data_IF_592018253745
#
_entry.id   IF_592018253745
#
_cell.length_a   1.000
_cell.length_b   1.000
_cell.length_c   1.000
_cell.angle_alpha   90.00
_cell.angle_beta   90.00
_cell.angle_gamma   90.00
#
_symmetry.space_group_name_H-M   'P 1'
#
loop_
_entity.id
_entity.type
_entity.pdbx_description
1 polymer ?
#
# COMPACT_ATOMS: atom_id res chain seq x y z
N UNK A 1 1.40 20.32 -7.48
CA UNK A 1 1.84 19.37 -6.86
C UNK A 1 2.39 18.78 -7.97
N UNK A 2 3.73 18.05 -8.33
CA UNK A 2 3.60 16.45 -9.52
C UNK A 2 3.28 15.75 -8.97
N UNK A 3 2.71 15.07 -10.01
CA UNK A 3 1.56 13.31 -9.94
C UNK A 3 2.51 12.73 -9.34
N UNK A 4 1.77 11.91 -8.60
CA UNK A 4 2.01 10.87 -7.96
C UNK A 4 2.46 9.75 -9.07
N UNK A 5 4.22 9.06 -9.08
CA UNK A 5 4.68 8.48 -10.21
C UNK A 5 4.42 7.32 -9.65
N UNK A 6 3.50 5.89 -10.41
CA UNK A 6 3.26 4.77 -9.73
C UNK A 6 3.85 3.62 -10.84
N UNK A 7 4.34 2.71 -9.90
CA UNK A 7 4.24 1.19 -10.79
C UNK A 7 3.35 0.07 -10.32
N UNK A 8 3.34 -0.46 -11.21
CA UNK A 8 1.95 -1.86 -11.11
C UNK A 8 3.29 -3.32 -10.86
N UNK A 9 2.96 -4.46 -10.22
CA UNK A 9 3.64 -5.17 -10.38
C UNK A 9 2.60 -6.77 -10.10
N UNK A 10 2.33 -7.58 -10.80
CA UNK A 10 1.46 -8.31 -11.00
C UNK A 10 2.56 -9.43 -10.94
N UNK A 11 2.24 -10.21 -9.64
CA UNK A 11 3.21 -11.79 -9.51
C UNK A 11 2.45 -12.77 -9.48
N UNK A 12 2.78 -13.34 -10.48
CA UNK A 12 1.85 -14.40 -10.90
C UNK A 12 2.56 -15.73 -11.63
N UNK A 13 3.27 -16.86 -11.60
CA UNK A 13 3.82 -17.63 -12.24
C UNK A 13 2.52 -18.09 -13.66
N UNK A 14 1.87 -17.96 -13.18
CA UNK A 14 0.63 -18.46 -14.88
C UNK A 14 0.75 -17.42 -15.79
N UNK A 15 0.29 -16.19 -15.04
CA UNK A 15 0.30 -14.97 -15.98
C UNK A 15 1.78 -14.48 -16.49
N UNK A 16 3.06 -14.70 -15.98
CA UNK A 16 4.34 -14.85 -16.48
C UNK A 16 4.51 -15.70 -17.56
N UNK A 17 3.79 -16.41 -17.53
CA UNK A 17 4.14 -17.54 -18.77
C UNK A 17 3.11 -17.23 -19.70
N UNK A 18 2.01 -16.39 -19.55
CA UNK A 18 1.11 -16.57 -20.72
C UNK A 18 -0.53 -17.83 -20.41
N UNK A 19 -0.13 -18.23 -19.47
CA UNK A 19 -1.57 -19.58 -19.23
C UNK A 19 -2.62 -18.40 -18.80
N UNK A 20 -2.57 -17.64 -18.09
CA UNK A 20 -3.83 -17.06 -17.74
C UNK A 20 -3.94 -15.32 -17.61
N UNK A 21 -4.33 -14.82 -18.77
CA UNK A 21 -4.64 -13.28 -18.72
C UNK A 21 -4.25 -12.42 -16.85
N UNK A 22 -3.96 -11.71 -17.01
CA UNK A 22 -3.56 -10.82 -16.16
C UNK A 22 -4.68 -9.41 -16.07
N UNK A 23 -5.77 -9.49 -15.25
CA UNK A 23 -7.18 -8.87 -15.36
C UNK A 23 -6.54 -8.17 -13.82
N UNK A 24 -5.84 -8.44 -13.00
CA UNK A 24 -5.57 -7.62 -11.75
C UNK A 24 -5.04 -6.30 -12.02
N UNK A 25 -3.59 -6.83 -12.90
CA UNK A 25 -2.49 -5.79 -12.80
C UNK A 25 -3.65 -4.53 -13.43
N UNK A 26 -3.72 -4.51 -14.88
CA UNK A 26 -4.62 -3.86 -15.80
C UNK A 26 -5.62 -2.83 -14.56
N UNK A 27 -6.17 -3.79 -13.64
CA UNK A 27 -7.30 -3.05 -12.91
C UNK A 27 -6.92 -1.94 -12.44
N UNK A 28 -5.48 -2.66 -11.36
CA UNK A 28 -5.09 -1.81 -10.40
C UNK A 28 -4.51 -0.86 -11.02
N UNK A 29 -3.87 -0.59 -12.07
CA UNK A 29 -3.35 0.93 -12.91
C UNK A 29 -4.35 1.60 -13.27
N UNK A 30 -5.47 1.10 -13.31
CA UNK A 30 -6.74 2.03 -13.75
C UNK A 30 -7.37 2.48 -12.23
N UNK A 31 -7.46 1.97 -11.57
CA UNK A 31 -7.52 2.53 -10.21
C UNK A 31 -5.94 3.63 -9.33
N UNK A 32 -5.57 3.33 -9.81
CA UNK A 32 -4.50 4.23 -9.36
C UNK A 32 -4.52 5.55 -10.21
N UNK A 33 -4.41 5.67 -11.57
CA UNK A 33 -4.95 6.04 -12.54
C UNK A 33 -6.47 7.38 -11.85
N UNK A 34 -7.37 6.72 -11.62
CA UNK A 34 -8.46 7.36 -10.71
C UNK A 34 -8.32 7.77 -10.14
N UNK A 35 -7.08 7.46 -8.90
CA UNK A 35 -6.81 8.03 -7.46
C UNK A 35 -5.77 9.89 -8.21
N UNK A 36 -5.61 9.91 -9.33
CA UNK A 36 -4.54 11.49 -9.68
C UNK A 36 -3.01 10.39 -9.88
N UNK A 37 -2.81 9.27 -10.07
CA UNK A 37 -1.26 8.87 -10.41
C UNK A 37 -0.81 9.13 -11.40
N UNK A 38 0.44 8.99 -12.36
CA UNK A 38 1.02 8.85 -13.20
C UNK A 38 1.11 6.90 -13.10
N UNK A 39 0.65 6.43 -14.06
CA UNK A 39 1.40 5.18 -13.81
C UNK A 39 2.42 4.77 -14.88
N UNK A 40 3.44 4.99 -14.58
CA UNK A 40 4.91 4.68 -15.36
C UNK A 40 5.35 3.28 -15.73
N UNK A 41 4.92 2.39 -15.06
CA UNK A 41 5.23 0.88 -15.44
C UNK A 41 4.25 -0.22 -14.96
N UNK A 42 4.17 -0.59 -15.90
CA UNK A 42 3.00 -1.95 -15.49
C UNK A 42 3.66 -3.26 -16.11
N UNK A 43 4.18 -4.60 -15.33
CA UNK A 43 4.74 -5.59 -15.21
C UNK A 43 4.26 -6.71 -14.81
N UNK A 44 4.53 -7.88 -15.34
CA UNK A 44 4.33 -9.37 -14.60
C UNK A 44 5.38 -10.11 -13.99
N UNK A 45 5.48 -10.48 -13.19
CA UNK A 45 6.65 -10.92 -12.62
C UNK A 45 6.25 -12.68 -12.16
N UNK A 46 7.12 -13.76 -12.14
CA UNK A 46 6.90 -15.25 -11.92
C UNK A 46 7.27 -15.25 -10.03
N UNK A 47 6.54 -16.02 -9.74
CA UNK A 47 6.48 -16.15 -7.76
C UNK A 47 7.90 -16.86 -7.77
N UNK A 48 8.80 -15.81 -8.31
CA UNK A 48 10.48 -15.96 -7.58
C UNK A 48 10.72 -14.61 -6.99
N UNK A 49 11.26 -15.13 -5.61
CA UNK A 49 11.83 -14.09 -4.36
C UNK A 49 12.27 -12.87 -5.01
N UNK A 50 13.90 -13.62 -5.86
CA UNK A 50 14.89 -13.23 -6.62
C UNK A 50 14.60 -12.28 -7.50
N UNK A 51 13.65 -12.19 -8.33
CA UNK A 51 13.21 -11.81 -9.40
C UNK A 51 11.91 -10.23 -9.06
N UNK A 52 11.63 -11.20 -7.80
CA UNK A 52 10.31 -10.02 -6.87
C UNK A 52 11.12 -9.03 -6.77
N UNK A 53 12.13 -9.04 -5.76
CA UNK A 53 13.47 -8.18 -5.36
C UNK A 53 13.83 -7.39 -6.21
N UNK A 54 14.53 -8.23 -7.33
CA UNK A 54 15.39 -7.07 -8.73
C UNK A 54 14.22 -6.24 -9.56
N UNK A 55 13.23 -6.50 -9.50
CA UNK A 55 12.14 -5.23 -9.92
C UNK A 55 11.85 -3.98 -8.82
N UNK A 56 11.68 -4.96 -7.93
CA UNK A 56 10.93 -3.50 -6.50
C UNK A 56 12.37 -3.02 -6.32
N UNK A 57 13.70 -3.14 -6.25
CA UNK A 57 15.17 -2.07 -6.57
C UNK A 57 15.04 -1.70 -7.56
N UNK A 58 14.72 -2.30 -8.46
CA UNK A 58 15.23 -1.10 -9.62
C UNK A 58 13.97 0.21 -10.43
N UNK A 59 12.79 -0.26 -9.45
CA UNK A 59 11.51 0.51 -9.30
C UNK A 59 11.73 1.62 -8.64
N UNK A 60 12.87 1.16 -7.23
CA UNK A 60 12.53 2.24 -6.28
C UNK A 60 13.67 3.29 -6.44
N UNK A 61 14.89 2.44 -6.85
CA UNK A 61 16.24 3.11 -7.06
C UNK A 61 16.57 3.87 -8.47
N UNK A 62 16.30 2.75 -9.55
CA UNK A 62 16.62 3.82 -10.88
C UNK A 62 15.55 4.48 -11.35
N UNK A 63 14.25 4.15 -11.13
CA UNK A 63 13.61 4.39 -11.95
C UNK A 63 12.17 5.76 -10.71
N UNK A 64 12.84 5.43 -9.94
CA UNK A 64 12.73 6.53 -8.06
C UNK A 64 11.38 6.77 -8.61
N UNK A 65 10.05 5.47 -8.76
CA UNK A 65 8.72 6.21 -8.51
C UNK A 65 8.27 6.21 -7.01
N UNK A 66 7.14 7.17 -6.64
CA UNK A 66 6.80 7.37 -5.31
C UNK A 66 5.99 6.12 -5.08
N UNK A 67 5.62 5.06 -5.70
CA UNK A 67 4.64 4.09 -5.37
C UNK A 67 4.92 3.03 -6.27
N UNK A 68 4.88 1.50 -5.39
CA UNK A 68 4.97 0.47 -6.18
C UNK A 68 3.67 -0.37 -5.15
N UNK A 69 2.82 -0.78 -5.99
CA UNK A 69 1.68 -1.81 -5.55
C UNK A 69 1.70 -2.98 -6.19
N UNK A 70 2.51 -4.10 -5.30
CA UNK A 70 2.15 -5.06 -6.45
C UNK A 70 0.39 -6.30 -6.24
N UNK A 71 0.42 -6.60 -6.92
CA UNK A 71 -1.17 -7.45 -6.24
C UNK A 71 -0.23 -9.05 -6.82
N UNK A 72 -0.91 -9.78 -5.90
CA UNK A 72 -0.61 -11.50 -6.10
C UNK A 72 0.47 -12.10 -5.08
N UNK A 73 0.48 -13.53 -5.00
CA UNK A 73 1.64 -13.90 -4.23
C UNK A 73 1.71 -13.19 -2.54
N UNK A 74 0.56 -13.18 -2.08
CA UNK A 74 0.35 -12.59 -0.73
C UNK A 74 -0.17 -13.64 -0.17
N UNK A 75 -0.97 -15.03 -0.37
CA UNK A 75 -1.35 -15.95 0.62
C UNK A 75 -0.33 -16.69 1.53
N UNK A 76 -0.67 -17.76 1.92
CA UNK A 76 0.18 -18.96 2.57
C UNK A 76 0.76 -20.15 2.07
N UNK A 77 0.51 -20.29 0.67
CA UNK A 77 0.99 -21.23 -0.26
C UNK A 77 2.88 -20.80 -0.53
N UNK A 78 3.68 -22.09 -0.56
CA UNK A 78 4.56 -22.15 -0.53
C UNK A 78 5.38 -21.32 -1.44
N UNK A 79 4.52 -20.77 -2.60
CA UNK A 79 4.66 -20.42 -3.89
C UNK A 79 4.73 -18.67 -3.43
N UNK A 80 4.05 -18.03 -2.72
CA UNK A 80 3.54 -16.93 -2.42
C UNK A 80 4.95 -16.25 -1.04
N UNK A 81 5.59 -15.97 -2.38
CA UNK A 81 7.08 -15.17 -1.51
C UNK A 81 6.53 -13.71 -1.73
N UNK A 82 5.95 -12.73 -1.91
CA UNK A 82 5.59 -11.50 -2.41
C UNK A 82 6.56 -11.24 -1.07
N UNK A 83 5.40 -11.14 0.07
CA UNK A 83 5.71 -10.11 1.28
C UNK A 83 7.41 -11.09 1.99
N UNK A 84 7.85 -11.36 1.60
CA UNK A 84 9.59 -11.92 1.68
C UNK A 84 10.33 -11.12 1.36
N UNK A 85 9.65 -10.98 -0.25
CA UNK A 85 10.59 -9.97 -1.25
C UNK A 85 10.57 -8.64 -0.78
N UNK A 86 9.26 -8.21 -0.55
CA UNK A 86 9.07 -6.90 0.14
C UNK A 86 9.63 -6.32 1.09
N UNK A 87 9.84 -7.44 2.39
CA UNK A 87 10.35 -7.50 3.04
C UNK A 87 11.80 -6.89 3.13
N UNK A 88 12.86 -8.16 2.10
CA UNK A 88 13.93 -7.72 1.78
C UNK A 88 14.85 -6.50 1.57
N UNK A 89 13.75 -5.78 0.75
CA UNK A 89 14.00 -4.51 0.23
C UNK A 89 13.81 -3.46 0.44
N UNK A 90 12.54 -3.68 1.86
CA UNK A 90 12.35 -2.05 2.36
C UNK A 90 13.39 -1.97 3.47
N UNK A 91 13.39 -1.03 3.99
CA UNK A 91 14.11 -0.10 5.39
C UNK A 91 13.65 0.01 6.30
N UNK A 92 12.06 0.39 6.11
CA UNK A 92 10.92 0.55 7.21
C UNK A 92 9.81 0.20 6.88
N UNK A 93 9.09 -0.95 7.84
CA UNK A 93 8.07 -1.17 7.66
C UNK A 93 6.80 0.07 7.64
N UNK A 94 5.42 -0.06 7.16
CA UNK A 94 4.32 0.91 7.60
C UNK A 94 3.39 -0.40 8.09
N UNK A 95 3.53 -1.00 8.53
CA UNK A 95 2.34 -2.05 9.40
C UNK A 95 0.72 -1.27 9.07
N UNK A 96 0.86 -0.73 9.64
CA UNK A 96 -0.85 0.27 9.38
C UNK A 96 -1.31 0.10 8.32
N UNK A 97 -0.71 0.20 6.97
CA UNK A 97 -1.13 -0.11 5.80
C UNK A 97 -1.83 -1.08 5.09
N UNK A 98 -0.61 -2.24 5.82
CA UNK A 98 -1.25 -4.19 5.67
C UNK A 98 -2.45 -4.40 6.94
N UNK A 99 -2.52 -3.84 8.08
CA UNK A 99 -3.46 -3.93 9.25
C UNK A 99 -4.79 -3.77 8.56
N UNK A 100 -4.85 -2.29 8.07
CA UNK A 100 -6.48 -1.60 7.60
C UNK A 100 -6.49 -2.52 6.42
N UNK A 101 -6.45 -2.99 5.17
CA UNK A 101 -6.50 -4.33 4.62
C UNK A 101 -6.64 -4.93 4.76
N UNK A 102 -6.46 -5.75 6.08
CA UNK A 102 -6.66 -7.35 6.39
C UNK A 102 -8.01 -6.57 7.60
N UNK A 103 -8.20 -5.88 7.87
CA UNK A 103 -9.42 -5.46 9.23
C UNK A 103 -10.79 -5.27 7.86
N UNK A 104 -10.45 -3.76 6.78
CA UNK A 104 -11.70 -3.86 6.44
C UNK A 104 -11.66 -5.00 5.27
N UNK A 105 -10.57 -5.98 4.81
CA UNK A 105 -11.58 -7.27 4.37
C UNK A 105 -11.79 -8.28 4.89
N UNK A 106 -11.60 -8.24 6.20
CA UNK A 106 -12.53 -8.94 7.30
C UNK A 106 -13.42 -8.76 6.82
N UNK A 107 -14.32 -7.29 7.50
CA UNK A 107 -15.88 -7.23 7.06
C UNK A 107 -16.44 -7.53 5.90
N UNK A 108 -15.97 -7.68 4.81
CA UNK A 108 -15.97 -8.15 3.23
C UNK A 108 -16.08 -9.58 3.51
N UNK A 109 -14.91 -10.43 4.13
CA UNK A 109 -14.74 -11.58 4.07
C UNK A 109 -13.88 -12.10 5.02
N UNK A 110 -14.18 -13.37 5.82
CA UNK A 110 -13.47 -13.78 6.73
C UNK A 110 -12.03 -14.46 6.39
N UNK A 111 -11.82 -14.64 4.98
CA UNK A 111 -10.40 -14.72 4.32
C UNK A 111 -9.37 -13.82 4.17
N UNK A 112 -9.93 -12.81 4.20
CA UNK A 112 -8.82 -11.50 4.17
C UNK A 112 -7.83 -11.28 5.27
N UNK A 113 -7.62 -12.39 6.44
CA UNK A 113 -6.95 -12.37 7.23
C UNK A 113 -5.90 -13.47 7.21
N UNK A 114 -5.87 -14.05 5.78
CA UNK A 114 -5.11 -15.19 5.43
C UNK A 114 -4.50 -13.90 4.79
N UNK A 115 -4.00 -13.28 4.23
CA UNK A 115 -3.35 -12.28 3.67
C UNK A 115 -1.64 -11.95 4.38
N UNK A 116 -0.62 -12.47 4.11
CA UNK A 116 0.64 -11.77 4.48
C UNK A 116 0.72 -10.88 3.96
N UNK A 117 0.65 -9.94 3.09
CA UNK A 117 0.87 -8.90 2.77
C UNK A 117 1.27 -7.99 3.59
N UNK A 118 2.60 -6.92 3.10
CA UNK A 118 3.27 -5.64 4.22
C UNK A 118 3.17 -4.51 2.98
N UNK A 119 3.46 -3.61 3.97
CA UNK A 119 3.74 -2.26 2.97
C UNK A 119 5.18 -1.71 3.91
N UNK A 120 6.02 -0.96 2.82
CA UNK A 120 7.51 -0.64 3.54
C UNK A 120 7.99 0.12 2.78
N UNK A 121 9.26 1.07 3.19
CA UNK A 121 9.46 2.23 2.49
C UNK A 121 10.61 1.91 2.53
N UNK A 122 11.10 2.08 0.56
CA UNK A 122 12.52 2.24 0.14
C UNK A 122 13.13 3.26 -0.41
N UNK A 123 14.00 4.18 0.33
CA UNK A 123 13.96 5.29 -0.11
C UNK A 123 13.26 6.53 -0.02
N UNK A 124 12.83 7.31 -0.80
CA UNK A 124 11.20 7.56 -1.38
C UNK A 124 10.41 6.94 -1.87
N UNK A 125 9.83 5.54 -1.99
CA UNK A 125 9.21 4.78 -2.36
C UNK A 125 8.32 3.71 -1.43
N UNK A 126 7.30 4.45 -1.42
CA UNK A 126 5.96 3.60 -0.75
C UNK A 126 5.71 2.27 -1.71
N UNK A 127 6.41 1.03 -0.79
CA UNK A 127 5.63 -0.40 -1.67
C UNK A 127 4.43 -1.09 -0.73
N UNK A 128 3.81 -1.29 -1.30
CA UNK A 128 2.16 -2.46 -0.87
C UNK A 128 2.05 -3.17 -1.83
N UNK A 129 1.56 -4.62 -0.70
CA UNK A 129 1.16 -5.61 -1.34
C UNK A 129 -0.30 -5.40 -1.37
N UNK A 130 -0.44 -6.01 -2.76
CA UNK A 130 -2.24 -6.57 -2.39
C UNK A 130 -2.68 -8.06 -2.65
N UNK A 131 -3.78 -8.56 -2.49
CA UNK A 131 -3.81 -9.86 -3.18
C UNK A 131 -3.73 -10.28 -4.59
N UNK A 132 -3.73 -10.87 -4.82
CA UNK A 132 -3.84 -11.38 -6.37
C UNK A 132 -5.22 -11.25 -7.29
N UNK A 133 -7.04 -11.15 -6.29
CA UNK A 133 -7.64 -11.63 -7.25
C UNK A 133 -8.45 -9.69 -7.47
N UNK A 134 -8.97 -9.46 -8.76
CA UNK A 134 -9.24 -8.58 -8.94
C UNK A 134 -10.52 -8.03 -8.03
N UNK A 135 -11.07 -8.36 -7.34
CA UNK A 135 -12.22 -8.02 -6.12
C UNK A 135 -11.12 -7.43 -4.99
N UNK A 136 -10.55 -8.60 -4.39
CA UNK A 136 -9.20 -7.74 -3.53
C UNK A 136 -9.00 -6.59 -3.89
N UNK A 137 -8.05 -6.37 -5.20
CA UNK A 137 -7.55 -5.26 -6.17
C UNK A 137 -8.41 -4.27 -5.45
N UNK A 138 -9.63 -4.18 -6.20
CA UNK A 138 -10.53 -3.17 -5.99
C UNK A 138 -10.97 -2.42 -4.68
N UNK A 139 -11.34 -3.40 -3.47
CA UNK A 139 -11.50 -3.25 -2.42
C UNK A 139 -10.65 -2.66 -1.73
N UNK A 140 -9.14 -3.31 -1.82
CA UNK A 140 -8.05 -2.94 -1.43
C UNK A 140 -7.61 -1.31 -1.37
N UNK A 141 -7.76 -1.27 -2.89
CA UNK A 141 -7.35 0.61 -3.50
C UNK A 141 -8.97 1.36 -2.73
N UNK A 142 -10.14 0.87 -2.72
CA UNK A 142 -11.12 1.85 -2.08
C UNK A 142 -10.42 2.12 -0.44
N UNK A 143 -9.90 1.28 0.19
CA UNK A 143 -9.03 1.35 1.32
C UNK A 143 -7.83 2.36 1.18
N UNK A 144 -7.20 2.72 0.31
CA UNK A 144 -5.96 2.96 0.41
C UNK A 144 -5.77 4.25 -0.45
N UNK A 145 -6.45 4.34 -1.12
CA UNK A 145 -6.50 5.63 -2.23
C UNK A 145 -7.18 7.06 -1.42
N UNK A 146 -7.59 7.18 -0.27
CA UNK A 146 -8.03 7.84 0.67
C UNK A 146 -6.23 8.65 1.15
N UNK A 147 -5.56 7.51 1.67
CA UNK A 147 -4.36 7.69 2.26
C UNK A 147 -2.94 8.05 1.71
N UNK A 148 -2.84 7.21 0.53
CA UNK A 148 -1.88 6.78 -0.24
C UNK A 148 -1.07 8.20 -0.35
N UNK A 149 -2.50 9.53 -1.14
CA UNK A 149 -1.75 10.46 -1.55
C UNK A 149 -0.95 11.81 -0.38
N UNK A 150 -1.55 11.36 0.69
CA UNK A 150 -0.80 11.92 1.65
C UNK A 150 0.51 11.13 2.41
N UNK A 151 0.28 10.00 2.47
CA UNK A 151 1.91 9.28 2.87
C UNK A 151 2.66 9.72 2.16
N UNK A 152 2.73 9.43 0.72
CA UNK A 152 3.86 9.68 -0.23
C UNK A 152 4.20 11.19 -0.43
N UNK A 153 3.23 12.64 -0.03
CA UNK A 153 3.24 13.63 0.39
C UNK A 153 4.14 14.02 1.72
N UNK A 154 4.05 13.00 2.49
CA UNK A 154 5.07 13.12 3.65
C UNK A 154 6.82 12.55 3.11
N UNK A 155 6.44 11.06 2.29
CA UNK A 155 7.59 10.94 1.97
C UNK A 155 8.58 11.82 1.17
N UNK A 156 7.58 12.76 0.55
CA UNK A 156 8.87 13.47 -0.44
C UNK A 156 9.25 14.62 0.47
N UNK A 157 8.89 14.76 1.70
CA UNK A 157 9.67 16.18 2.68
C UNK A 157 8.24 16.89 2.37
N UNK A 158 7.22 17.33 1.60
CA UNK A 158 6.99 18.38 1.37
C UNK A 158 5.74 18.48 2.58
N UNK A 159 5.25 18.00 3.25
CA UNK A 159 4.26 18.06 4.79
C UNK A 159 4.99 17.92 6.05
N UNK A 160 5.26 19.49 6.18
CA UNK A 160 5.96 20.04 7.36
C UNK A 160 4.71 20.53 8.34
N UNK A 161 4.10 20.81 8.54
CA UNK A 161 2.15 21.16 8.84
C UNK A 161 2.13 20.27 9.52
N UNK A 162 1.96 18.69 9.68
CA UNK A 162 1.54 18.10 10.67
C UNK A 162 1.86 18.05 12.16
N UNK A 163 2.50 19.53 12.61
CA UNK A 163 2.75 19.70 13.88
C UNK A 163 1.74 19.98 14.60
N UNK A 164 1.35 21.19 13.79
CA UNK A 164 0.37 22.30 14.14
C UNK A 164 -1.14 21.78 14.37
N UNK A 165 -1.21 20.64 13.57
CA UNK A 165 -2.75 19.92 13.65
C UNK A 165 -2.97 18.85 14.43
N UNK A 166 -1.79 18.07 14.59
CA UNK A 166 -1.83 17.47 16.37
C UNK A 166 -2.01 18.28 17.39
N UNK A 167 -1.39 19.47 17.60
CA UNK A 167 -1.01 20.08 18.97
C UNK A 167 -2.83 20.79 19.02
N UNK A 168 -3.44 21.09 17.91
CA UNK A 168 -4.91 21.68 18.28
C UNK A 168 -5.65 20.68 18.44
N UNK A 169 -5.38 19.07 17.83
CA UNK A 169 -6.70 17.73 18.56
C UNK A 169 -6.15 17.73 19.38
N UNK A 170 -4.86 17.71 20.22
CA UNK A 170 -4.98 17.22 21.78
C UNK A 170 -5.37 18.70 22.72
N UNK A 171 -5.29 19.81 22.44
CA UNK A 171 -5.76 21.20 22.87
C UNK A 171 -7.06 20.82 22.64
N UNK A 172 -7.77 20.77 21.78
CA UNK A 172 -9.78 20.31 21.80
C UNK A 172 -9.91 18.97 22.72
N UNK A 173 -9.57 18.06 22.65
CA UNK A 173 -9.52 16.58 23.86
C UNK A 173 -9.23 17.28 25.16
N UNK A 174 -8.19 18.21 25.27
CA UNK A 174 -7.96 18.42 26.31
C UNK A 174 -8.94 19.36 27.15
N UNK A 175 -9.63 20.17 26.21
CA UNK A 175 -10.51 21.19 26.81
C UNK A 175 -11.98 20.94 26.77
N UNK A 176 -11.80 19.49 26.06
CA UNK A 176 -13.71 18.86 26.29
C UNK A 176 -13.96 17.99 27.69
N UNK A 177 -12.85 17.35 28.03
CA UNK A 177 -12.49 16.56 28.84
C UNK A 177 -12.61 17.91 30.61
N UNK A 178 -11.61 19.24 30.57
CA UNK A 178 -12.43 19.67 31.41
C UNK A 178 -13.26 20.33 31.83
N UNK A 179 -14.07 20.56 30.74
CA UNK A 179 -15.37 21.07 30.83
C UNK A 179 -16.32 19.77 31.18
N UNK A 180 -15.96 18.75 31.19
CA UNK A 180 -16.96 17.23 31.73
C UNK A 180 -16.46 17.49 33.21
N UNK A 181 -15.28 17.79 33.84
CA UNK A 181 -15.15 16.93 35.23
C UNK A 181 -15.84 18.53 35.69
N UNK A 182 -16.02 19.35 35.59
CA UNK A 182 -16.21 20.88 36.12
C UNK A 182 -17.65 20.06 36.35
N UNK A 183 -18.70 19.80 35.59
CA UNK A 183 -20.50 19.95 35.78
C UNK A 183 -20.57 18.25 36.41
N UNK A 184 -20.05 17.45 36.50
CA UNK A 184 -20.10 16.04 37.54
C UNK A 184 -19.88 16.77 39.01
N UNK A 185 -19.08 17.60 39.16
CA UNK A 185 -19.30 18.38 40.82
C UNK A 185 -19.74 19.49 41.18
N UNK A 186 -21.09 19.71 40.62
CA UNK A 186 -22.25 20.96 41.12
C UNK A 186 -23.90 20.25 41.14
#
# INVERSE_FOLDING_TARGET
>A
MEPIRASVVTVSDKGYAGEREDVSGPLLADLLRKMGAEVVSQMIVPDERAEIERVLIALAGEMQVDLVVTTGGTGPAPRDVTPEATRAVTEREVPGLAEVLRFEGYRKTPLAVISRGVAGIRGQTLIVNLPGSPRAVREGMETLAPILPHAIKMLRGVDTEHRARSETFTQLAQSEACAQLETDHA
#
